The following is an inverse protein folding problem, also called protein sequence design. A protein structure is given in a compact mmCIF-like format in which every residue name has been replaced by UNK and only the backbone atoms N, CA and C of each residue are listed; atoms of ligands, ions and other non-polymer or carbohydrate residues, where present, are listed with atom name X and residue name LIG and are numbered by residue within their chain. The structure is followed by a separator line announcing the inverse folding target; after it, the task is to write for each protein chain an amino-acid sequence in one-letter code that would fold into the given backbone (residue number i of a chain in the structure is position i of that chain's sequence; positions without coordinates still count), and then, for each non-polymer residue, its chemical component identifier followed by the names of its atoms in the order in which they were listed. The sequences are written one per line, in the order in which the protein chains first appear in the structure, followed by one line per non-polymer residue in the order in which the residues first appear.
data_IF_085841413894
#
_entry.id   IF_085841413894
#
_cell.length_a   1.000
_cell.length_b   1.000
_cell.length_c   1.000
_cell.angle_alpha   90.00
_cell.angle_beta   90.00
_cell.angle_gamma   90.00
#
_symmetry.space_group_name_H-M   'P 1'
#
loop_
_entity.id
_entity.type
_entity.pdbx_description
1 polymer ?
#
# COMPACT_ATOMS: atom_id res chain seq x y z
N UNK A 1 11.55 -13.72 -3.94
CA UNK A 1 9.89 -13.96 -3.59
C UNK A 1 9.15 -13.01 -4.84
N UNK A 2 8.10 -13.79 -4.79
CA UNK A 2 7.56 -13.23 -6.49
C UNK A 2 6.25 -12.12 -5.89
N UNK A 3 6.84 -11.28 -6.71
CA UNK A 3 6.27 -10.07 -6.68
C UNK A 3 4.24 -9.75 -6.63
N UNK A 4 3.29 -9.92 -6.35
CA UNK A 4 2.37 -9.71 -6.45
C UNK A 4 2.04 -8.77 -7.77
N UNK A 5 1.06 -9.20 -8.75
CA UNK A 5 0.33 -8.77 -9.87
C UNK A 5 -0.32 -7.54 -9.38
N UNK A 6 -0.62 -6.07 -10.17
CA UNK A 6 -1.30 -5.58 -9.65
C UNK A 6 -2.93 -5.66 -8.92
N UNK A 7 -3.48 -6.50 -9.58
CA UNK A 7 -4.94 -7.53 -9.31
C UNK A 7 -4.75 -7.96 -8.09
N UNK A 8 -3.74 -8.53 -7.66
CA UNK A 8 -3.91 -9.45 -6.72
C UNK A 8 -3.07 -8.62 -5.28
N UNK A 9 -2.23 -7.58 -5.63
CA UNK A 9 -1.74 -6.67 -4.45
C UNK A 9 -2.79 -5.85 -4.09
N UNK A 10 -4.37 -5.31 -4.83
CA UNK A 10 -5.55 -4.57 -5.02
C UNK A 10 -5.97 -5.69 -4.05
N UNK A 11 -5.73 -6.52 -4.21
CA UNK A 11 -6.83 -7.61 -3.64
C UNK A 11 -6.63 -7.87 -2.21
N UNK A 12 -5.31 -7.62 -1.78
CA UNK A 12 -4.59 -8.06 -0.73
C UNK A 12 -4.46 -6.42 -0.18
N UNK A 13 -4.50 -5.35 -0.61
CA UNK A 13 -4.50 -4.31 0.07
C UNK A 13 -5.76 -3.43 0.58
N UNK A 14 -6.94 -4.01 -0.03
CA UNK A 14 -8.39 -3.74 0.13
C UNK A 14 -8.75 -4.27 1.46
N UNK A 15 -8.05 -5.94 1.98
CA UNK A 15 -8.16 -6.59 2.93
C UNK A 15 -7.27 -6.65 4.14
N UNK A 16 -6.33 -4.97 3.52
CA UNK A 16 -5.38 -5.07 4.88
C UNK A 16 -5.98 -4.24 5.95
N UNK A 17 -5.60 -5.23 6.95
CA UNK A 17 -5.84 -4.39 8.28
C UNK A 17 -5.13 -2.63 7.96
N UNK A 18 -6.14 -1.41 8.75
CA UNK A 18 -5.24 -0.23 8.63
C UNK A 18 -4.92 0.48 7.69
N UNK A 19 -5.34 -0.44 6.43
CA UNK A 19 -5.70 0.38 4.74
C UNK A 19 -7.12 1.35 4.94
N UNK A 20 -7.63 2.15 4.97
CA UNK A 20 -8.61 3.00 4.84
C UNK A 20 -9.75 2.89 3.58
N UNK A 21 -8.36 3.15 2.63
CA UNK A 21 -9.02 3.00 0.80
C UNK A 21 -8.31 2.63 -0.05
N UNK A 22 -7.82 2.07 -0.91
CA UNK A 22 -7.40 2.15 -2.14
C UNK A 22 -7.83 2.80 -3.79
N UNK A 23 -7.18 3.29 -3.72
CA UNK A 23 -6.86 4.25 -5.42
C UNK A 23 -6.13 3.78 -6.20
N UNK A 24 -6.39 3.61 -7.43
CA UNK A 24 -6.04 2.99 -8.25
C UNK A 24 -6.12 4.13 -9.63
N UNK A 25 -4.85 4.42 -9.91
CA UNK A 25 -4.23 5.52 -11.24
C UNK A 25 -4.01 4.79 -12.27
N UNK A 26 -3.70 5.26 -13.67
CA UNK A 26 -2.93 4.47 -14.46
C UNK A 26 -1.31 4.15 -14.09
N UNK A 27 -0.90 5.19 -13.58
CA UNK A 27 0.61 4.51 -12.94
C UNK A 27 0.97 4.21 -11.52
N UNK A 28 -0.38 4.22 -10.66
CA UNK A 28 -0.36 4.19 -9.01
C UNK A 28 -1.23 3.67 -8.64
N UNK A 29 -0.68 2.90 -7.33
CA UNK A 29 -1.80 2.34 -6.35
C UNK A 29 -1.58 3.22 -5.00
N UNK A 30 -2.12 3.46 -4.46
CA UNK A 30 -2.45 4.92 -3.39
C UNK A 30 -3.30 4.07 -2.52
N UNK A 31 -2.69 3.77 -1.28
CA UNK A 31 -3.51 3.32 0.24
C UNK A 31 -3.20 4.63 0.99
N UNK A 32 -4.57 5.12 1.49
CA UNK A 32 -4.90 5.79 2.69
C UNK A 32 -4.95 5.09 3.64
N UNK A 33 -4.06 5.42 4.76
CA UNK A 33 -3.54 4.45 5.69
C UNK A 33 -4.44 5.09 7.18
N UNK A 34 -4.50 4.38 7.79
CA UNK A 34 -5.39 4.76 8.70
C UNK A 34 -4.10 5.68 10.19
N UNK A 35 -4.85 6.26 11.04
CA UNK A 35 -3.83 6.64 12.06
C UNK A 35 -2.96 5.50 13.00
N UNK A 36 -3.89 4.52 12.85
CA UNK A 36 -3.22 2.81 13.46
C UNK A 36 -2.42 2.46 12.88
N UNK A 37 -2.14 2.39 11.62
CA UNK A 37 -1.18 1.74 10.60
C UNK A 37 0.29 2.57 10.90
N UNK A 38 1.02 1.45 11.80
CA UNK A 38 2.38 1.68 12.48
C UNK A 38 3.60 1.44 11.47
N UNK A 39 4.96 2.09 10.97
CA UNK A 39 5.91 1.87 10.38
C UNK A 39 6.72 0.70 10.45
N UNK A 40 6.39 -0.04 11.64
CA UNK A 40 6.48 -1.81 12.05
C UNK A 40 5.53 -2.77 10.78
N UNK A 41 4.86 -2.32 10.44
CA UNK A 41 3.67 -2.95 9.68
C UNK A 41 4.15 -3.31 8.33
N UNK A 42 4.62 -2.38 7.96
CA UNK A 42 5.40 -2.07 6.85
C UNK A 42 6.22 -2.92 5.76
N UNK A 43 7.37 -3.21 6.95
CA UNK A 43 8.23 -4.71 6.13
C UNK A 43 7.70 -5.73 6.55
N UNK A 44 6.42 -6.01 6.93
CA UNK A 44 5.20 -7.43 6.58
C UNK A 44 5.09 -7.42 5.92
N UNK A 45 4.16 -5.97 5.36
CA UNK A 45 3.38 -5.59 4.26
C UNK A 45 3.88 -5.98 3.00
N UNK A 46 5.47 -5.69 3.16
CA UNK A 46 5.99 -5.55 1.65
C UNK A 46 6.27 -7.45 1.51
N UNK A 47 7.25 -7.79 2.69
CA UNK A 47 7.28 -9.38 2.86
C UNK A 47 6.07 -9.88 1.98
N UNK A 48 5.04 -9.84 2.08
CA UNK A 48 3.88 -10.54 1.97
C UNK A 48 3.34 -10.31 0.17
N UNK A 49 3.49 -8.92 -0.37
CA UNK A 49 3.40 -8.85 -1.55
C UNK A 49 4.44 -8.56 -2.07
N UNK A 50 5.26 -9.33 -2.08
CA UNK A 50 7.01 -8.76 -2.54
C UNK A 50 7.10 -7.64 -3.01
N UNK A 51 6.50 -6.49 -2.68
CA UNK A 51 6.63 -5.03 -3.63
C UNK A 51 7.66 -4.85 -3.02
N UNK A 52 8.47 -3.23 -3.70
CA UNK A 52 9.57 -2.86 -3.39
C UNK A 52 9.40 -1.75 -2.76
N UNK A 53 10.09 -1.03 -2.08
CA UNK A 53 9.85 0.43 -1.08
C UNK A 53 8.57 1.15 -1.64
N UNK A 54 7.65 1.27 -1.08
CA UNK A 54 6.66 2.19 -1.54
C UNK A 54 7.51 3.67 -1.38
N UNK A 55 6.42 4.65 -1.96
CA UNK A 55 6.81 6.09 -1.73
C UNK A 55 5.79 6.04 -0.60
N UNK A 56 6.19 6.77 0.75
CA UNK A 56 5.00 7.50 1.75
C UNK A 56 4.73 8.81 1.49
N UNK A 57 3.75 9.28 2.19
CA UNK A 57 3.84 11.10 2.02
C UNK A 57 2.52 11.12 3.03
N UNK A 58 2.60 12.26 3.44
CA UNK A 58 1.52 12.79 4.15
C UNK A 58 0.71 14.24 3.63
N UNK A 59 -0.80 14.20 3.83
CA UNK A 59 -1.06 15.45 3.03
C UNK A 59 -2.73 15.81 3.99
N UNK A 60 -2.84 17.04 4.58
CA UNK A 60 -3.98 17.37 5.42
C UNK A 60 -3.95 16.08 6.46
N UNK A 61 -2.81 16.24 7.25
CA UNK A 61 -2.94 15.17 8.35
C UNK A 61 -3.52 13.57 7.95
N UNK A 62 -3.65 13.35 6.94
CA UNK A 62 -3.54 11.90 6.22
C UNK A 62 -2.40 11.37 5.37
N UNK A 63 -2.45 10.11 6.35
CA UNK A 63 -1.19 8.95 5.75
C UNK A 63 -1.51 8.41 3.96
N UNK A 64 -0.75 8.14 3.24
CA UNK A 64 -0.64 7.55 2.03
C UNK A 64 0.57 6.97 1.80
N UNK A 65 0.12 5.51 1.22
CA UNK A 65 1.69 4.50 0.67
C UNK A 65 0.92 4.28 -0.55
N UNK A 66 2.00 4.43 -1.69
CA UNK A 66 2.26 4.53 -2.95
C UNK A 66 3.18 3.58 -3.73
N UNK A 67 1.94 2.03 -4.20
CA UNK A 67 2.76 1.42 -4.94
C UNK A 67 3.10 2.05 -6.74
N UNK A 68 3.86 1.89 -7.20
CA UNK A 68 3.72 1.27 -9.05
C UNK A 68 2.86 0.45 -9.24
N UNK A 69 2.21 0.98 -10.31
CA UNK A 69 1.53 0.03 -11.04
C UNK A 69 2.26 -0.33 -12.09
N UNK A 70 2.49 -1.73 -12.43
CA UNK A 70 2.89 -2.44 -13.73
C UNK A 70 2.17 -2.88 -14.61
#
# INVERSE_FOLDING_TARGET
MKKLTNKRLISYLVDHKHIDMVSVSKTQIVCTVSARFRPEELPQLLADTGQDMPRMTSSEGVNYIVFPRY
#
